data_IF_027093270192
#
_entry.id   IF_027093270192
#
_cell.length_a   1.000
_cell.length_b   1.000
_cell.length_c   1.000
_cell.angle_alpha   90.00
_cell.angle_beta   90.00
_cell.angle_gamma   90.00
#
_symmetry.space_group_name_H-M   'P 1'
#
loop_
_entity.id
_entity.type
_entity.pdbx_description
1 polymer ?
#
# COMPACT_ATOMS: atom_id res chain seq x y z
N UNK A 1 -9.84 -1.42 22.83
CA UNK A 1 -8.85 -1.85 22.52
C UNK A 1 -8.56 -3.23 22.65
N UNK A 2 -8.06 -4.28 23.59
CA UNK A 2 -7.23 -4.98 23.07
C UNK A 2 -7.78 -6.40 22.31
N UNK A 3 -8.51 -7.29 22.64
CA UNK A 3 -8.96 -8.20 21.85
C UNK A 3 -8.50 -8.35 20.07
N UNK A 4 -9.47 -7.40 20.14
CA UNK A 4 -9.72 -6.89 18.26
C UNK A 4 -8.34 -6.94 17.81
N UNK A 5 -7.86 -5.74 18.20
CA UNK A 5 -6.53 -4.99 17.93
C UNK A 5 -5.38 -5.67 17.64
N UNK A 6 -5.36 -7.16 18.69
CA UNK A 6 -4.16 -7.71 18.75
C UNK A 6 -4.17 -8.61 18.06
N UNK A 7 -5.60 -9.48 17.57
CA UNK A 7 -5.67 -10.67 16.64
C UNK A 7 -5.82 -9.98 15.52
N UNK A 8 -5.43 -8.77 15.06
CA UNK A 8 -5.49 -8.03 13.60
C UNK A 8 -3.73 -7.93 13.82
N UNK A 9 -3.29 -6.90 14.58
CA UNK A 9 -1.76 -7.66 14.46
C UNK A 9 -1.12 -8.51 14.59
N UNK A 10 -1.61 -9.01 14.96
CA UNK A 10 -0.95 -11.32 14.60
C UNK A 10 -1.50 -11.65 13.35
N UNK A 11 -2.60 -11.27 12.63
CA UNK A 11 -2.89 -11.78 11.11
C UNK A 11 -2.32 -11.39 10.18
N UNK A 12 -1.49 -10.09 10.37
CA UNK A 12 -1.31 -9.39 8.98
C UNK A 12 0.02 -8.67 9.80
N UNK A 13 0.60 -9.72 10.92
CA UNK A 13 2.45 -9.37 11.48
C UNK A 13 2.36 -7.43 11.12
N UNK A 14 1.72 -7.26 12.05
CA UNK A 14 1.59 -5.05 11.98
C UNK A 14 2.35 -4.64 13.69
N UNK A 15 2.63 -5.43 14.63
CA UNK A 15 3.27 -5.10 15.56
C UNK A 15 4.35 -4.25 16.20
N UNK A 16 5.42 -4.06 14.79
CA UNK A 16 5.96 -3.19 14.64
C UNK A 16 5.75 -1.96 13.78
N UNK A 17 4.39 -1.77 13.73
CA UNK A 17 3.16 -0.49 13.02
C UNK A 17 2.93 0.26 13.99
N UNK A 18 2.57 1.56 14.14
CA UNK A 18 2.26 1.99 15.01
C UNK A 18 1.19 2.49 14.92
N UNK A 19 0.02 1.23 15.03
CA UNK A 19 -1.09 1.18 14.77
C UNK A 19 -2.19 2.02 16.22
N UNK A 20 -3.03 3.02 15.83
CA UNK A 20 -4.03 3.01 17.04
C UNK A 20 -5.40 2.73 16.87
N UNK A 21 -6.02 2.78 17.67
CA UNK A 21 -7.55 1.89 18.00
C UNK A 21 -8.38 3.01 18.24
N UNK A 22 -9.21 3.33 16.97
CA UNK A 22 -10.41 3.91 17.39
C UNK A 22 -11.34 3.40 18.19
N UNK A 23 -11.91 3.33 19.40
CA UNK A 23 -12.86 3.07 20.31
C UNK A 23 -13.97 3.34 19.83
N UNK A 24 -14.24 4.30 19.13
CA UNK A 24 -16.14 4.23 19.11
C UNK A 24 -16.22 3.73 17.64
N UNK A 25 -15.38 3.69 16.43
CA UNK A 25 -15.79 2.62 15.38
C UNK A 25 -15.20 1.38 15.57
N UNK A 26 -14.42 1.14 16.16
CA UNK A 26 -14.05 -0.12 16.61
C UNK A 26 -12.84 -0.50 15.01
N UNK A 27 -12.12 0.65 15.14
CA UNK A 27 -10.84 0.93 13.65
C UNK A 27 -9.47 -0.06 14.26
N UNK A 28 -9.18 -0.78 13.60
CA UNK A 28 -7.46 -0.07 13.59
C UNK A 28 -7.22 0.67 12.55
N UNK A 29 -6.15 2.51 13.45
CA UNK A 29 -6.00 3.13 12.40
C UNK A 29 -4.64 3.15 12.25
N UNK A 30 -4.71 3.84 11.19
CA UNK A 30 -3.30 3.62 10.18
C UNK A 30 -3.07 5.34 10.27
N UNK A 31 -1.97 5.75 11.20
CA UNK A 31 -1.51 7.09 10.24
C UNK A 31 -0.90 7.34 9.76
N UNK A 32 -1.21 8.53 8.83
CA UNK A 32 -0.50 8.96 7.41
C UNK A 32 0.53 10.25 7.69
N UNK A 33 1.77 9.94 7.32
CA UNK A 33 2.54 10.90 7.57
C UNK A 33 2.99 11.35 6.54
N UNK A 34 3.48 12.63 6.06
CA UNK A 34 3.73 13.32 4.72
C UNK A 34 4.97 14.10 5.04
N UNK A 35 6.12 13.91 5.13
CA UNK A 35 7.52 14.77 5.46
C UNK A 35 7.26 15.02 7.26
N UNK A 36 7.17 14.06 7.52
CA UNK A 36 6.89 14.25 9.41
C UNK A 36 5.61 14.56 9.90
N UNK A 37 4.46 14.88 9.11
CA UNK A 37 3.62 15.54 9.43
C UNK A 37 2.62 14.88 9.37
N UNK A 38 1.78 14.91 10.28
CA UNK A 38 0.63 13.78 10.69
C UNK A 38 -0.56 14.29 9.28
N UNK A 39 -1.10 13.73 8.23
CA UNK A 39 -1.95 14.68 7.71
C UNK A 39 -3.35 13.74 7.28
N UNK A 40 -3.48 12.76 7.98
CA UNK A 40 -4.68 12.19 7.88
C UNK A 40 -4.55 10.49 8.38
N UNK A 41 -5.63 9.83 8.62
CA UNK A 41 -5.23 8.21 8.83
C UNK A 41 -6.60 7.36 8.41
N UNK A 42 -6.20 6.20 8.14
CA UNK A 42 -6.80 5.50 7.76
C UNK A 42 -7.48 4.10 8.26
N UNK A 43 -8.91 3.56 8.76
CA UNK A 43 -9.28 2.73 9.38
C UNK A 43 -9.77 1.45 8.57
N UNK A 44 -9.20 0.53 9.63
CA UNK A 44 -9.97 -0.24 9.28
C UNK A 44 -10.80 -0.95 10.26
N UNK A 45 -12.32 -1.73 10.00
CA UNK A 45 -13.20 -2.18 10.24
C UNK A 45 -12.53 -3.55 10.74
N UNK A 46 -12.88 -3.85 12.91
CA UNK A 46 -11.87 -4.77 13.28
C UNK A 46 -13.71 -6.03 13.48
N UNK A 47 -14.77 -5.08 13.47
CA UNK A 47 -16.10 -5.56 13.93
C UNK A 47 -17.10 -5.74 12.80
N UNK A 48 -17.10 -5.93 11.67
CA UNK A 48 -17.64 -5.77 10.55
C UNK A 48 -17.95 -3.92 10.11
N UNK A 49 -17.99 -2.90 10.85
CA UNK A 49 -18.36 -1.83 10.55
C UNK A 49 -18.39 -1.81 9.00
N UNK A 50 -19.40 -0.92 8.66
CA UNK A 50 -19.13 -0.67 7.29
C UNK A 50 -18.60 1.28 7.33
N UNK A 51 -17.79 1.42 6.22
CA UNK A 51 -17.62 0.83 5.06
C UNK A 51 -15.97 0.01 6.02
N UNK A 52 -15.58 -0.77 4.80
CA UNK A 52 -14.43 -1.79 5.38
C UNK A 52 -13.35 -0.85 5.51
N UNK A 53 -13.62 0.21 4.84
CA UNK A 53 -12.07 1.11 5.03
C UNK A 53 -12.83 2.59 5.23
N UNK A 54 -12.23 3.45 5.99
CA UNK A 54 -12.60 4.41 6.55
C UNK A 54 -11.45 5.50 6.15
N UNK A 55 -11.49 6.70 5.55
CA UNK A 55 -10.47 7.82 5.72
C UNK A 55 -11.07 8.84 6.67
N UNK A 56 -10.44 9.21 7.75
CA UNK A 56 -11.01 10.09 8.66
C UNK A 56 -10.91 11.87 7.63
N UNK A 57 -9.68 12.59 7.21
CA UNK A 57 -9.62 13.31 6.50
C UNK A 57 -9.82 13.58 5.37
N UNK A 58 -9.86 12.44 4.75
CA UNK A 58 -9.48 12.90 2.81
C UNK A 58 -8.06 13.02 2.40
N UNK A 59 -7.26 14.17 3.19
CA UNK A 59 -6.38 14.53 2.78
C UNK A 59 -4.90 14.45 1.79
N UNK A 60 -5.24 13.28 2.60
CA UNK A 60 -3.89 12.39 1.99
C UNK A 60 -4.21 11.66 0.65
N UNK A 61 -3.34 11.69 -0.89
CA UNK A 61 -3.35 10.95 -1.81
C UNK A 61 -3.07 9.64 -1.97
N UNK A 62 -1.78 9.09 -0.87
CA UNK A 62 -1.30 7.70 -0.90
C UNK A 62 -0.64 7.63 0.55
N UNK A 63 -0.53 6.77 0.88
CA UNK A 63 0.36 5.70 1.80
C UNK A 63 1.48 5.25 1.45
N UNK A 64 2.56 5.88 2.39
CA UNK A 64 3.87 5.04 2.49
C UNK A 64 4.23 4.11 2.86
N UNK A 65 5.24 3.19 2.71
CA UNK A 65 5.64 2.17 4.07
C UNK A 65 7.28 2.27 3.39
N UNK A 66 7.97 1.96 4.12
CA UNK A 66 9.61 1.74 3.39
C UNK A 66 10.05 2.47 3.09
N UNK A 67 11.53 2.21 2.91
CA UNK A 67 12.43 3.29 2.29
C UNK A 67 13.03 2.93 1.16
N UNK A 68 12.77 1.76 0.33
CA UNK A 68 13.56 1.43 -0.82
C UNK A 68 13.46 1.90 -1.82
N UNK A 69 14.27 1.92 -2.76
CA UNK A 69 14.51 2.72 -4.26
C UNK A 69 13.18 2.49 -5.05
N UNK A 70 13.14 1.19 -5.24
CA UNK A 70 12.13 1.13 -6.04
C UNK A 70 10.51 0.77 -5.15
N UNK A 71 9.56 1.82 -5.76
CA UNK A 71 8.79 1.24 -5.35
C UNK A 71 7.15 0.57 -5.96
N UNK A 72 6.60 -0.05 -4.95
CA UNK A 72 5.22 -0.88 -5.08
C UNK A 72 4.16 -0.16 -5.45
N UNK A 73 3.52 -0.22 -5.86
CA UNK A 73 1.79 0.51 -6.32
C UNK A 73 1.08 -0.44 -6.03
N UNK A 74 0.19 -0.75 -4.90
CA UNK A 74 -0.53 -1.58 -4.33
C UNK A 74 -1.69 -0.53 -3.77
N UNK A 75 -3.03 -1.22 -4.03
CA UNK A 75 -3.94 -0.82 -3.35
C UNK A 75 -4.94 -0.37 -1.85
N UNK A 76 -3.88 -1.58 -1.10
CA UNK A 76 -4.15 -0.57 0.57
C UNK A 76 -3.08 -0.87 1.54
N UNK A 77 -3.09 -0.25 2.48
CA UNK A 77 -2.48 0.00 3.30
C UNK A 77 -1.75 -1.27 3.67
N UNK A 78 -2.15 -2.18 3.82
CA UNK A 78 -1.70 -3.67 4.37
C UNK A 78 -0.36 -4.08 3.56
N UNK A 79 -1.24 -3.96 2.25
CA UNK A 79 -0.62 -4.24 0.86
C UNK A 79 0.89 -3.68 0.62
N UNK A 80 1.19 -2.03 1.25
CA UNK A 80 2.07 -1.66 1.26
C UNK A 80 3.19 -1.97 2.24
N UNK A 81 2.77 -1.89 3.40
CA UNK A 81 3.29 -2.61 4.68
C UNK A 81 4.41 -3.98 4.45
N UNK A 82 3.28 -5.05 3.29
CA UNK A 82 4.00 -5.78 3.38
C UNK A 82 5.07 -5.64 2.32
N UNK A 83 4.98 -5.18 1.13
CA UNK A 83 6.03 -5.09 0.07
C UNK A 83 7.16 -3.88 0.89
N UNK A 84 6.66 -3.47 1.76
CA UNK A 84 7.75 -2.67 2.55
C UNK A 84 8.80 -3.51 3.35
N UNK A 85 8.06 -4.76 3.96
CA UNK A 85 8.77 -5.80 4.87
C UNK A 85 9.88 -6.39 3.45
N UNK A 86 9.86 -6.19 2.69
CA UNK A 86 10.88 -7.33 1.25
C UNK A 86 11.49 -6.02 1.06
N UNK A 87 11.78 -4.90 1.75
CA UNK A 87 12.94 -3.94 1.23
C UNK A 87 12.59 -2.79 -0.01
N UNK A 88 11.34 -3.07 0.03
CA UNK A 88 10.94 -1.53 -0.96
C UNK A 88 10.13 -0.79 -0.65
N UNK A 89 9.84 0.14 -0.99
CA UNK A 89 8.86 1.27 -0.46
C UNK A 89 7.64 0.63 -1.25
N UNK A 90 6.31 0.77 -0.45
CA UNK A 90 4.99 0.66 -0.83
C UNK A 90 3.93 1.70 -0.47
N UNK A 91 3.33 1.54 -1.80
CA UNK A 91 2.62 2.91 -1.68
C UNK A 91 1.05 2.17 -2.60
N UNK A 92 0.46 2.78 -1.27
CA UNK A 92 -1.56 2.53 -1.29
C UNK A 92 -1.78 3.28 -1.69
N UNK A 93 -2.35 3.30 -2.87
CA UNK A 93 -3.18 5.31 -3.81
C UNK A 93 -4.12 5.70 -3.05
N UNK A 94 -4.98 4.71 -2.04
CA UNK A 94 -6.08 5.76 -1.27
C UNK A 94 -7.03 5.81 -2.73
N UNK A 95 -7.50 5.12 -3.41
CA UNK A 95 -8.22 5.34 -4.36
C UNK A 95 -8.74 4.62 -5.61
N UNK A 96 -9.18 4.42 -6.39
CA UNK A 96 -8.64 4.47 -7.76
C UNK A 96 -8.28 4.80 -8.94
N UNK A 97 -7.45 5.98 -8.79
CA UNK A 97 -6.81 6.10 -9.83
C UNK A 97 -5.92 6.97 -9.17
N UNK A 98 -4.91 7.62 -10.07
CA UNK A 98 -3.61 8.04 -9.87
C UNK A 98 -3.72 9.57 -10.18
N UNK A 99 -3.73 10.58 -9.00
CA UNK A 99 -3.47 12.16 -9.26
C UNK A 99 -2.26 12.26 -9.89
N UNK A 100 -2.09 13.89 -9.64
CA UNK A 100 -0.78 14.81 -9.64
C UNK A 100 0.17 14.40 -8.93
N UNK A 101 -0.15 14.10 -7.31
CA UNK A 101 0.46 14.16 -6.38
C UNK A 101 0.88 12.92 -6.21
N UNK A 102 0.13 11.63 -6.72
CA UNK A 102 0.72 10.04 -6.91
C UNK A 102 1.90 10.42 -8.18
N UNK A 103 1.67 10.68 -9.27
CA UNK A 103 2.97 11.50 -9.90
C UNK A 103 4.30 11.52 -9.79
N UNK A 104 3.99 12.84 -8.95
CA UNK A 104 5.16 13.23 -8.25
C UNK A 104 5.98 12.79 -7.45
N UNK A 105 5.38 11.81 -6.95
CA UNK A 105 5.58 11.03 -5.65
C UNK A 105 6.53 9.77 -6.58
N UNK A 106 5.84 9.66 -7.42
CA UNK A 106 6.70 8.18 -8.14
C UNK A 106 7.66 8.28 -8.67
N UNK A 107 7.78 9.49 -9.10
CA UNK A 107 9.08 10.05 -9.99
C UNK A 107 10.66 10.69 -9.14
N UNK A 108 10.34 10.09 -8.01
CA UNK A 108 11.12 10.45 -7.11
C UNK A 108 12.45 8.71 -6.89
N UNK A 109 11.90 7.61 -7.76
CA UNK A 109 12.26 6.40 -7.40
C UNK A 109 13.20 6.16 -8.65
N UNK A 110 13.93 4.30 -8.44
CA UNK A 110 14.52 4.29 -9.68
C UNK A 110 13.71 3.50 -10.65
N UNK A 111 12.85 2.85 -9.84
CA UNK A 111 11.78 2.15 -10.36
C UNK A 111 10.71 1.76 -9.83
N UNK A 112 9.32 1.49 -10.82
CA UNK A 112 7.73 1.15 -10.03
C UNK A 112 7.53 0.11 -10.53
N UNK A 113 6.97 -0.42 -9.34
CA UNK A 113 6.32 -1.61 -10.25
C UNK A 113 4.22 -1.45 -9.62
N UNK A 114 3.60 -2.06 -10.74
CA UNK A 114 2.61 -1.75 -10.26
C UNK A 114 2.02 -3.31 -10.07
N UNK A 115 1.31 -3.68 -8.57
CA UNK A 115 1.11 -5.06 -7.82
C UNK A 115 -0.11 -4.65 -7.81
N UNK A 116 -1.29 -4.68 -8.17
CA UNK A 116 -3.08 -4.22 -7.57
C UNK A 116 -3.32 -5.69 -7.36
N UNK A 117 -4.62 -5.46 -6.93
CA UNK A 117 -5.45 -7.12 -6.51
C UNK A 117 -5.25 -7.63 -7.91
N UNK A 118 -5.13 -8.83 -8.25
CA UNK A 118 -5.83 -9.79 -9.23
C UNK A 118 -6.99 -9.49 -10.34
N UNK A 119 -7.62 -8.80 -9.30
CA UNK A 119 -9.03 -8.56 -10.63
C UNK A 119 -8.95 -7.60 -10.75
N UNK A 120 -7.82 -7.02 -10.50
CA UNK A 120 -7.77 -5.42 -11.27
C UNK A 120 -6.56 -5.03 -12.62
N UNK A 121 -6.37 -6.83 -13.63
CA UNK A 121 -5.37 -6.52 -14.56
C UNK A 121 -5.20 -5.35 -15.35
N UNK A 122 -6.40 -4.57 -16.24
CA UNK A 122 -6.86 -3.81 -16.51
C UNK A 122 -6.13 -2.52 -16.37
N UNK A 123 -6.86 -1.78 -15.19
CA UNK A 123 -6.11 -1.20 -14.22
C UNK A 123 -4.94 -1.00 -13.98
N UNK A 124 -3.94 -2.40 -13.73
CA UNK A 124 -3.01 -2.72 -13.41
C UNK A 124 -1.84 -2.08 -15.03
N UNK A 125 -2.69 -2.76 -15.94
CA UNK A 125 -1.90 -1.90 -17.02
C UNK A 125 -2.29 -0.58 -17.56
N UNK A 126 -3.29 -0.48 -17.60
CA UNK A 126 -3.36 1.55 -17.51
C UNK A 126 -2.02 2.26 -16.63
N UNK A 127 -1.99 1.76 -15.29
CA UNK A 127 -1.42 2.55 -14.12
C UNK A 127 0.14 2.61 -14.98
N UNK A 128 0.53 1.23 -15.46
CA UNK A 128 1.89 1.62 -16.13
C UNK A 128 1.82 2.77 -16.64
N UNK A 129 1.01 2.73 -17.52
CA UNK A 129 1.09 3.35 -18.82
C UNK A 129 1.28 4.54 -18.43
N UNK A 130 0.34 4.83 -17.75
CA UNK A 130 0.80 6.21 -17.22
C UNK A 130 1.45 6.75 -16.46
N UNK A 131 2.25 5.71 -15.75
CA UNK A 131 3.24 6.26 -14.78
C UNK A 131 4.45 6.65 -15.50
N UNK A 132 4.48 5.93 -16.30
CA UNK A 132 5.57 5.56 -17.12
C UNK A 132 5.91 6.81 -18.12
N UNK A 133 4.54 6.98 -18.51
CA UNK A 133 4.49 8.36 -19.78
C UNK A 133 4.73 9.47 -19.01
N UNK A 134 4.25 9.80 -17.11
CA UNK A 134 4.02 11.13 -17.12
C UNK A 134 5.57 11.25 -16.63
N UNK A 135 6.55 10.03 -15.81
CA UNK A 135 7.75 10.35 -14.96
C UNK A 135 8.94 10.15 -15.60
N UNK A 136 8.50 8.93 -16.73
CA UNK A 136 9.55 8.50 -17.67
C UNK A 136 10.39 7.89 -16.61
N UNK A 137 10.07 7.00 -15.51
CA UNK A 137 10.77 5.76 -14.51
C UNK A 137 10.27 4.46 -15.11
N UNK A 138 11.18 3.84 -15.53
CA UNK A 138 10.92 2.25 -16.02
C UNK A 138 9.76 1.93 -14.88
N UNK A 139 8.62 1.32 -15.47
CA UNK A 139 7.20 0.64 -14.43
C UNK A 139 7.24 -0.42 -15.23
N UNK A 140 6.58 -1.66 -14.07
CA UNK A 140 6.64 -2.81 -14.44
C UNK A 140 5.34 -3.24 -14.09
N UNK A 141 4.12 -3.62 -14.96
CA UNK A 141 3.13 -4.82 -14.29
C UNK A 141 3.51 -5.61 -14.12
N UNK A 142 2.97 -6.12 -12.55
CA UNK A 142 3.23 -7.19 -12.11
C UNK A 142 1.64 -7.60 -12.22
N UNK A 143 1.46 -8.99 -12.55
CA UNK A 143 0.32 -9.71 -12.77
C UNK A 143 1.02 -10.83 -10.99
N UNK A 144 -0.35 -10.34 -10.15
CA UNK A 144 -0.41 -11.51 -8.70
C UNK A 144 -1.00 -12.48 -8.98
N UNK A 145 -0.76 -13.65 -8.27
CA UNK A 145 -2.17 -14.89 -7.64
C UNK A 145 -2.91 -14.20 -6.59
N UNK A 146 -2.57 -13.77 -5.60
CA UNK A 146 -3.08 -13.22 -4.86
C UNK A 146 -3.34 -11.59 -4.10
N UNK A 147 -3.63 -10.99 -4.14
CA UNK A 147 -3.39 -9.80 -3.04
C UNK A 147 -2.63 -9.85 -2.34
N UNK A 148 -0.92 -8.88 -2.06
CA UNK A 148 0.09 -9.20 -1.59
C UNK A 148 -0.23 -9.20 -0.87
N UNK A 149 -0.93 -8.35 0.02
CA UNK A 149 -1.15 -8.42 2.13
C UNK A 149 -0.99 -10.20 1.76
N UNK A 150 -1.74 -11.18 1.10
CA UNK A 150 -1.63 -12.46 2.06
C UNK A 150 -0.73 -13.21 1.76
N UNK A 151 0.67 -12.55 0.96
CA UNK A 151 1.41 -13.24 1.26
C UNK A 151 1.70 -14.75 0.70
N UNK A 152 1.57 -14.88 -0.50
CA UNK A 152 1.20 -16.04 -1.52
C UNK A 152 3.06 -16.08 -2.12
N UNK A 153 3.13 -17.51 -1.21
CA UNK A 153 5.10 -17.29 -1.82
C UNK A 153 5.30 -17.30 -2.96
N UNK A 154 4.52 -17.74 -4.63
CA UNK A 154 4.82 -17.21 -5.74
C UNK A 154 4.98 -16.03 -5.90
N UNK A 155 4.01 -15.08 -5.52
CA UNK A 155 4.19 -13.52 -5.60
C UNK A 155 5.16 -13.05 -4.54
N UNK A 156 5.45 -13.59 -3.40
CA UNK A 156 6.41 -12.80 -2.72
C UNK A 156 8.02 -13.59 -3.18
N UNK A 157 7.89 -14.60 -3.93
CA UNK A 157 9.24 -15.10 -4.84
C UNK A 157 9.63 -14.02 -6.22
N UNK A 158 8.29 -13.86 -6.75
CA UNK A 158 8.32 -13.32 -8.18
C UNK A 158 9.06 -11.64 -7.58
N UNK A 159 8.59 -10.94 -6.39
CA UNK A 159 9.11 -9.71 -5.61
C UNK A 159 10.59 -9.51 -5.42
N UNK A 160 10.64 -10.73 -4.94
CA UNK A 160 12.05 -10.87 -4.27
C UNK A 160 12.96 -11.22 -5.44
N UNK A 161 13.00 -11.93 -6.70
CA UNK A 161 13.73 -11.78 -7.76
C UNK A 161 13.89 -10.99 -8.73
N UNK A 162 12.71 -10.13 -8.61
CA UNK A 162 12.44 -8.88 -9.21
C UNK A 162 13.64 -7.59 -8.55
N UNK A 163 13.30 -8.08 -7.18
CA UNK A 163 14.40 -6.53 -6.46
C UNK A 163 15.73 -7.28 -6.47
N UNK A 164 16.31 -8.62 -6.70
CA UNK A 164 17.56 -8.95 -6.99
C UNK A 164 18.11 -8.54 -8.34
N UNK A 165 17.20 -8.13 -9.30
CA UNK A 165 17.82 -8.10 -10.99
C UNK A 165 17.52 -6.48 -11.21
N UNK A 166 16.98 -5.40 -10.49
CA UNK A 166 16.54 -4.29 -10.73
C UNK A 166 17.55 -3.60 -9.36
#
# INVERSE_FOLDING_TARGET
SGSGLDAFRDKWDLWDQGLMYDLKDKRAVFPIFINNVLIDAVGRALAGAEPKWLRYTGKANYFLAGTGDTVVVVEDVISAITVAKLGFTGMAILGTSLSVAHMEQLGNYSQVIVALDPDAAHKTLRFRQEIEAWTGVGTIALRLDDDIKYRVESDIQTLVTLKSVL
#
